data_IF_576690365724
#
_entry.id   IF_576690365724
#
_cell.length_a   1.000
_cell.length_b   1.000
_cell.length_c   1.000
_cell.angle_alpha   90.00
_cell.angle_beta   90.00
_cell.angle_gamma   90.00
#
_symmetry.space_group_name_H-M   'P 1'
#
loop_
_entity.id
_entity.type
_entity.pdbx_description
1 polymer ?
#
# COMPACT_ATOMS: atom_id res chain seq x y z
N UNK A 1 -1.29 -26.47 -10.10
CA UNK A 1 -2.38 -25.39 -9.42
C UNK A 1 -1.58 -23.89 -9.98
N UNK A 2 -2.28 -22.85 -11.13
CA UNK A 2 -1.89 -21.57 -10.98
C UNK A 2 -2.37 -20.67 -10.03
N UNK A 3 -1.84 -19.80 -9.55
CA UNK A 3 -2.90 -18.43 -9.03
C UNK A 3 -3.00 -17.34 -9.88
N UNK A 4 -4.28 -16.85 -9.62
CA UNK A 4 -4.59 -15.43 -10.21
C UNK A 4 -4.25 -14.41 -8.82
N UNK A 5 -4.04 -13.64 -8.94
CA UNK A 5 -3.19 -12.94 -7.73
C UNK A 5 -3.23 -11.12 -8.31
N UNK A 6 -4.40 -10.70 -7.85
CA UNK A 6 -4.47 -8.78 -8.38
C UNK A 6 -3.48 -8.63 -6.56
N UNK A 7 -2.24 -8.00 -6.99
CA UNK A 7 -1.58 -6.88 -6.36
C UNK A 7 -1.73 -5.75 -6.45
N UNK A 8 -2.78 -5.07 -5.28
CA UNK A 8 -3.38 -4.21 -5.92
C UNK A 8 -3.13 -2.84 -5.22
N UNK A 9 -3.14 -1.43 -5.26
CA UNK A 9 -2.70 -0.71 -4.80
C UNK A 9 -3.12 -0.22 -3.11
N UNK A 10 -4.50 -0.66 -3.15
CA UNK A 10 -5.49 -0.67 -1.69
C UNK A 10 -5.20 -1.89 -0.78
N UNK A 11 -5.67 -2.81 -1.84
CA UNK A 11 -6.03 -4.33 -1.40
C UNK A 11 -5.32 -5.13 -2.18
N UNK A 12 -5.00 -6.31 -1.80
CA UNK A 12 -4.67 -7.47 -2.42
C UNK A 12 -4.99 -8.64 -2.28
N UNK A 13 -5.70 -9.66 -3.29
CA UNK A 13 -6.35 -10.75 -3.45
C UNK A 13 -5.42 -11.76 -4.39
N UNK A 14 -6.22 -12.81 -3.72
CA UNK A 14 -5.67 -13.98 -5.02
C UNK A 14 -6.75 -14.86 -5.02
N UNK A 15 -7.08 -16.08 -6.30
CA UNK A 15 -8.31 -17.02 -6.52
C UNK A 15 -7.63 -17.97 -6.94
N UNK A 16 -7.66 -19.15 -7.50
CA UNK A 16 -7.33 -20.00 -7.66
C UNK A 16 -8.97 -21.46 -8.43
N UNK A 17 -9.04 -22.01 -9.66
CA UNK A 17 -9.72 -22.93 -9.86
C UNK A 17 -9.45 -24.35 -8.97
N UNK A 18 -10.54 -24.59 -8.75
CA UNK A 18 -10.64 -25.87 -8.03
C UNK A 18 -12.21 -26.03 -8.65
N UNK A 19 -12.23 -27.35 -9.05
CA UNK A 19 -13.26 -28.44 -9.82
C UNK A 19 -13.95 -26.98 -10.62
N UNK A 20 -13.30 -26.37 -11.95
CA UNK A 20 -13.74 -25.81 -12.42
C UNK A 20 -14.84 -24.62 -12.22
N UNK A 21 -14.46 -23.89 -10.32
CA UNK A 21 -15.45 -23.31 -9.89
C UNK A 21 -13.74 -22.51 -9.34
N UNK A 22 -13.95 -20.55 -9.43
CA UNK A 22 -13.20 -19.99 -8.78
C UNK A 22 -13.23 -20.07 -7.64
N UNK A 23 -12.12 -20.61 -6.28
CA UNK A 23 -12.21 -20.69 -4.91
C UNK A 23 -11.00 -19.46 -4.40
N UNK A 24 -11.47 -18.44 -3.84
CA UNK A 24 -10.71 -17.44 -3.36
C UNK A 24 -9.93 -18.05 -2.52
N UNK A 25 -8.67 -17.39 -1.79
CA UNK A 25 -7.66 -17.33 -1.20
C UNK A 25 -8.22 -16.46 0.27
N UNK A 26 -8.06 -17.17 0.86
CA UNK A 26 -8.96 -16.13 2.57
C UNK A 26 -7.63 -16.17 3.34
N UNK A 27 -7.73 -14.64 3.52
CA UNK A 27 -6.47 -14.13 4.56
C UNK A 27 -7.44 -14.13 5.83
N UNK A 28 -7.64 -14.64 6.79
CA UNK A 28 -8.25 -14.86 8.21
C UNK A 28 -9.72 -15.58 7.67
N UNK A 29 -10.22 -14.08 7.87
CA UNK A 29 -11.61 -14.54 7.88
C UNK A 29 -12.20 -13.74 6.13
N UNK A 30 -11.20 -12.81 5.38
CA UNK A 30 -11.49 -11.67 4.73
C UNK A 30 -10.91 -12.52 3.43
N UNK A 31 -11.58 -12.07 2.25
CA UNK A 31 -11.03 -12.48 0.73
C UNK A 31 -9.97 -11.32 0.07
N UNK A 32 -9.79 -10.78 0.57
CA UNK A 32 -8.45 -9.68 0.41
C UNK A 32 -8.34 -9.31 1.90
N UNK A 33 -6.42 -8.40 1.91
CA UNK A 33 -6.09 -7.39 2.92
C UNK A 33 -5.67 -6.37 2.44
N UNK A 34 -5.85 -5.40 2.91
CA UNK A 34 -5.14 -3.82 2.54
C UNK A 34 -3.29 -4.37 2.23
N UNK A 35 -3.04 -3.87 1.31
CA UNK A 35 -1.53 -3.92 0.54
C UNK A 35 -0.73 -3.15 1.93
N UNK A 36 -0.94 -3.13 2.77
CA UNK A 36 0.28 -2.43 3.69
C UNK A 36 1.07 -3.69 4.63
N UNK A 37 2.32 -3.60 4.81
CA UNK A 37 2.97 -4.01 5.42
C UNK A 37 3.61 -3.57 6.63
N UNK A 38 4.05 -4.43 7.85
CA UNK A 38 4.71 -3.39 9.20
C UNK A 38 5.59 -4.65 9.17
N UNK A 39 6.48 -4.11 9.44
CA UNK A 39 8.46 -4.59 9.68
C UNK A 39 8.47 -4.16 10.97
N UNK A 40 7.88 -4.63 12.39
CA UNK A 40 8.65 -4.79 13.30
C UNK A 40 9.82 -4.52 13.69
N UNK A 41 10.40 -3.70 14.02
CA UNK A 41 11.97 -3.67 14.74
C UNK A 41 11.98 -5.01 15.71
N UNK A 42 12.63 -5.68 15.11
CA UNK A 42 12.98 -6.81 16.41
C UNK A 42 13.61 -6.30 17.48
N UNK A 43 12.35 -6.25 18.51
CA UNK A 43 12.91 -5.74 19.90
C UNK A 43 13.96 -6.81 20.29
N UNK A 44 15.64 -6.26 20.58
CA UNK A 44 16.55 -6.67 20.49
C UNK A 44 16.25 -6.58 22.00
N UNK A 45 16.09 -7.94 22.51
CA UNK A 45 15.87 -8.49 24.09
C UNK A 45 17.10 -8.11 24.80
N UNK A 46 17.02 -6.33 25.36
CA UNK A 46 18.28 -6.18 26.21
C UNK A 46 18.62 -7.30 27.03
N UNK A 47 18.17 -8.71 27.24
CA UNK A 47 18.53 -9.90 27.74
C UNK A 47 19.34 -11.22 27.08
N UNK A 48 19.72 -10.54 25.65
CA UNK A 48 20.23 -11.07 24.79
C UNK A 48 21.62 -10.80 25.22
N UNK A 49 22.20 -9.81 25.55
CA UNK A 49 23.60 -9.26 26.12
C UNK A 49 23.92 -10.43 26.76
N UNK A 50 24.89 -11.36 26.51
CA UNK A 50 25.78 -12.82 27.56
C UNK A 50 27.07 -11.78 27.23
N UNK A 51 28.36 -12.32 28.45
CA UNK A 51 28.76 -12.43 28.01
C UNK A 51 29.80 -13.24 27.32
N UNK A 52 30.21 -13.25 25.97
CA UNK A 52 30.58 -14.17 25.82
C UNK A 52 31.97 -14.03 26.16
N UNK A 53 33.38 -14.99 25.51
CA UNK A 53 34.60 -14.99 26.39
C UNK A 53 35.97 -14.09 25.80
N UNK A 54 35.29 -12.94 24.68
CA UNK A 54 35.85 -12.13 23.77
C UNK A 54 35.50 -10.84 24.65
N UNK A 55 34.37 -10.69 24.80
CA UNK A 55 32.96 -9.26 25.60
C UNK A 55 33.59 -9.46 27.35
N UNK A 56 33.72 -10.84 28.19
CA UNK A 56 34.91 -10.80 28.99
C UNK A 56 36.14 -10.72 29.36
N UNK A 57 36.75 -10.25 27.80
CA UNK A 57 38.01 -10.42 28.11
C UNK A 57 38.28 -8.70 28.03
N UNK A 58 37.04 -7.81 27.40
CA UNK A 58 36.94 -6.19 27.25
C UNK A 58 36.45 -5.83 28.49
N UNK A 59 35.54 -6.76 29.26
CA UNK A 59 35.40 -6.27 30.40
C UNK A 59 36.72 -6.24 31.28
N UNK A 60 37.60 -7.11 31.28
CA UNK A 60 38.65 -7.01 32.06
C UNK A 60 39.91 -6.15 32.04
N UNK A 61 39.53 -5.78 30.73
CA UNK A 61 40.71 -5.06 29.95
C UNK A 61 40.18 -3.44 30.70
N UNK A 62 38.53 -3.19 30.42
CA UNK A 62 38.37 -2.04 31.01
C UNK A 62 38.79 -1.89 32.72
N UNK A 63 38.45 -3.12 33.51
CA UNK A 63 38.24 -2.67 35.02
C UNK A 63 39.84 -2.78 35.47
N UNK A 64 40.70 -3.26 34.36
CA UNK A 64 42.28 -3.03 34.19
C UNK A 64 43.18 -1.08 34.48
N UNK A 65 42.44 -0.95 33.19
CA UNK A 65 42.79 0.49 32.87
C UNK A 65 41.62 1.73 34.16
N UNK A 66 40.74 1.20 34.65
CA UNK A 66 39.73 1.92 35.10
C UNK A 66 40.38 1.64 36.99
N UNK A 67 41.24 1.07 37.22
CA UNK A 67 41.97 0.61 38.23
C UNK A 67 43.23 1.56 38.72
N UNK A 68 43.44 1.52 37.21
CA UNK A 68 45.06 2.37 36.89
C UNK A 68 44.83 4.12 37.17
N UNK A 69 43.95 4.61 36.09
CA UNK A 69 43.06 5.51 36.70
C UNK A 69 42.48 6.69 37.90
N UNK A 70 41.99 5.13 38.87
CA UNK A 70 41.76 5.74 39.98
C UNK A 70 42.87 5.87 40.87
N UNK A 71 43.80 4.78 41.11
CA UNK A 71 44.81 5.10 41.90
C UNK A 71 45.82 6.43 41.41
N UNK A 72 46.34 6.73 40.09
CA UNK A 72 46.41 8.08 39.74
C UNK A 72 45.88 9.33 40.22
N UNK A 73 44.21 9.04 40.51
CA UNK A 73 43.67 9.47 41.09
C UNK A 73 43.22 9.72 42.75
N UNK A 74 44.52 9.14 43.12
CA UNK A 74 44.12 8.70 44.86
C UNK A 74 42.73 7.87 45.00
N UNK A 75 42.17 7.27 44.31
CA UNK A 75 41.42 6.75 44.50
C UNK A 75 41.35 5.11 44.52
N UNK A 76 40.58 4.42 45.38
CA UNK A 76 40.38 2.58 45.83
C UNK A 76 39.46 2.37 45.57
N UNK A 77 38.71 2.24 44.20
CA UNK A 77 37.31 1.60 44.00
C UNK A 77 37.51 0.46 44.26
N UNK A 78 35.96 -0.04 44.48
CA UNK A 78 36.02 -1.63 44.63
C UNK A 78 35.95 -2.28 43.65
N UNK A 79 36.44 -3.64 43.21
CA UNK A 79 36.81 -4.54 42.21
C UNK A 79 34.84 -4.30 41.34
N UNK A 80 34.25 -4.75 42.65
CA UNK A 80 32.56 -4.76 42.16
C UNK A 80 32.06 -3.26 41.45
N UNK A 81 32.37 -2.42 41.70
CA UNK A 81 32.08 -1.06 40.99
C UNK A 81 32.98 -0.88 40.21
N UNK A 82 34.26 -1.33 39.63
CA UNK A 82 35.12 -1.28 38.29
C UNK A 82 34.06 -2.46 37.39
N UNK A 83 34.11 -3.16 37.76
CA UNK A 83 33.17 -4.45 36.93
C UNK A 83 31.88 -4.22 36.90
N UNK A 84 30.85 -3.96 37.72
CA UNK A 84 29.60 -3.04 37.10
C UNK A 84 29.91 -1.90 35.58
N UNK A 85 30.82 -1.29 35.78
CA UNK A 85 30.95 0.37 35.08
C UNK A 85 31.52 -0.80 33.48
N UNK A 86 32.39 -1.01 33.48
CA UNK A 86 33.15 -2.14 32.52
C UNK A 86 32.21 -2.85 31.86
N UNK A 87 30.82 -3.44 32.79
CA UNK A 87 30.18 -4.17 31.89
C UNK A 87 28.83 -3.10 31.18
N UNK A 88 28.54 -1.91 32.00
CA UNK A 88 28.35 -0.92 31.25
C UNK A 88 28.57 -0.48 29.58
N UNK A 89 29.91 -0.76 29.96
CA UNK A 89 30.59 0.21 28.75
C UNK A 89 30.81 -0.94 27.55
N UNK A 90 30.67 -1.98 27.87
CA UNK A 90 30.68 -3.12 26.87
C UNK A 90 29.63 -3.19 26.21
N UNK A 91 28.08 -3.28 27.15
CA UNK A 91 26.72 -3.52 26.50
C UNK A 91 26.75 -2.54 26.00
N UNK A 92 27.41 -1.34 25.59
CA UNK A 92 26.27 -0.18 25.75
C UNK A 92 27.68 -0.12 24.03
N UNK A 93 28.80 -0.39 23.86
CA UNK A 93 29.53 -0.79 22.36
C UNK A 93 28.86 -1.51 22.01
N UNK A 94 28.38 -2.82 22.59
CA UNK A 94 28.19 -3.97 22.12
C UNK A 94 26.97 -3.35 21.23
N UNK A 95 25.75 -2.84 21.66
CA UNK A 95 24.56 -2.11 21.13
C UNK A 95 24.97 -1.55 20.26
N UNK A 96 25.76 -0.80 19.90
CA UNK A 96 26.26 0.19 19.22
C UNK A 96 26.91 -0.23 17.96
N UNK A 97 27.40 -1.26 18.22
CA UNK A 97 28.04 -2.08 17.05
C UNK A 97 27.35 -2.75 16.17
N UNK A 98 26.28 -3.17 16.88
CA UNK A 98 25.22 -4.35 16.18
C UNK A 98 24.27 -3.36 15.97
N UNK A 99 23.69 -1.98 16.31
CA UNK A 99 23.41 -0.93 15.35
C UNK A 99 23.67 -1.08 13.89
N UNK A 100 25.29 -0.98 13.97
CA UNK A 100 26.61 -0.76 12.56
C UNK A 100 26.45 -1.17 11.89
N UNK A 101 26.14 -3.00 12.74
CA UNK A 101 26.11 -3.77 11.52
C UNK A 101 24.97 -3.47 10.41
N UNK A 102 25.12 -3.60 8.69
CA UNK A 102 23.93 -3.56 7.94
C UNK A 102 23.56 -5.02 7.91
N UNK A 103 22.44 -5.04 8.29
CA UNK A 103 21.29 -6.05 8.03
C UNK A 103 21.10 -6.12 6.97
N UNK A 104 20.78 -8.19 6.64
CA UNK A 104 20.48 -8.08 5.26
C UNK A 104 19.14 -7.76 5.21
N UNK A 105 18.42 -7.36 4.27
CA UNK A 105 17.08 -6.54 4.35
C UNK A 105 16.20 -8.25 4.49
N UNK A 106 16.37 -8.99 4.19
CA UNK A 106 16.04 -10.67 3.98
C UNK A 106 16.22 -10.63 5.83
N UNK A 107 16.49 -10.16 6.99
CA UNK A 107 16.89 -10.42 8.25
C UNK A 107 15.47 -9.90 8.94
N UNK A 108 15.15 -8.64 8.23
CA UNK A 108 14.16 -7.49 9.03
C UNK A 108 12.89 -8.31 8.73
N UNK A 109 12.84 -9.08 7.95
CA UNK A 109 11.61 -9.48 7.47
C UNK A 109 11.03 -10.26 7.18
N UNK A 110 11.36 -11.45 8.50
CA UNK A 110 11.11 -12.73 9.15
C UNK A 110 9.83 -12.71 10.01
N UNK A 111 9.63 -11.03 10.43
CA UNK A 111 8.30 -11.00 11.16
C UNK A 111 7.15 -10.05 10.85
N UNK A 112 6.95 -9.94 9.23
CA UNK A 112 6.41 -9.46 9.23
C UNK A 112 4.92 -9.30 9.10
N UNK A 113 3.90 -8.19 9.68
CA UNK A 113 2.63 -8.54 9.77
C UNK A 113 2.00 -7.64 8.51
N UNK A 114 0.77 -8.03 7.88
CA UNK A 114 0.36 -7.49 6.67
C UNK A 114 -1.05 -7.06 6.84
N UNK A 115 -1.78 -6.23 6.20
CA UNK A 115 -3.33 -6.11 5.99
C UNK A 115 -3.56 -4.84 7.65
N UNK A 116 -4.82 -4.79 7.59
CA UNK A 116 -5.14 -3.76 8.99
C UNK A 116 -4.51 -4.38 10.38
N UNK A 117 -3.99 -5.52 10.23
CA UNK A 117 -3.33 -5.98 11.43
C UNK A 117 -1.99 -4.86 11.66
N UNK A 118 -1.17 -4.75 10.45
CA UNK A 118 -0.05 -4.46 9.96
C UNK A 118 -0.55 -2.98 10.81
N UNK A 119 -1.15 -2.35 10.33
CA UNK A 119 -1.26 -0.47 11.02
C UNK A 119 -2.39 -0.90 12.33
N UNK A 120 -2.40 -1.93 13.07
CA UNK A 120 -2.83 -1.57 14.92
C UNK A 120 -1.65 -1.90 15.06
N UNK A 121 -0.73 -3.26 14.76
CA UNK A 121 0.45 -3.59 15.06
C UNK A 121 1.25 -2.47 15.23
N UNK A 122 1.70 -1.69 14.36
CA UNK A 122 2.58 -0.22 14.32
C UNK A 122 2.07 0.89 15.61
N UNK A 123 0.80 0.92 15.60
CA UNK A 123 0.18 1.60 16.51
C UNK A 123 0.15 1.61 17.57
N UNK A 124 0.29 0.44 18.06
CA UNK A 124 0.62 -0.52 19.27
C UNK A 124 1.96 -0.46 19.99
N UNK A 125 2.84 -0.82 18.91
CA UNK A 125 4.02 -0.68 19.41
C UNK A 125 5.05 0.60 18.77
N UNK A 126 4.44 1.60 18.01
CA UNK A 126 5.11 2.79 17.85
C UNK A 126 6.69 2.72 17.66
N UNK A 127 6.99 1.88 17.04
CA UNK A 127 8.45 1.49 16.36
C UNK A 127 8.68 0.62 15.00
N UNK A 128 10.00 0.91 14.15
CA UNK A 128 9.86 0.01 13.27
C UNK A 128 8.94 0.21 11.84
N UNK A 129 8.99 -0.55 11.15
CA UNK A 129 8.83 -0.09 9.13
C UNK A 129 6.94 -0.25 8.85
N UNK A 130 6.76 0.55 8.91
CA UNK A 130 5.02 0.61 8.00
C UNK A 130 5.39 1.32 6.40
N UNK A 131 4.65 0.12 5.62
CA UNK A 131 4.62 0.59 4.07
C UNK A 131 3.62 0.29 3.66
N UNK A 132 2.75 1.27 3.35
CA UNK A 132 1.90 1.31 2.39
C UNK A 132 1.77 1.52 0.98
N UNK A 133 1.01 0.59 0.57
CA UNK A 133 -0.16 0.91 -1.08
C UNK A 133 1.94 0.61 -1.84
N UNK A 134 2.54 -0.33 -1.46
CA UNK A 134 3.69 -0.58 -2.48
C UNK A 134 3.62 -0.51 -3.64
N UNK A 135 2.63 -1.13 -4.20
CA UNK A 135 2.76 -1.05 -5.38
C UNK A 135 2.78 0.43 -6.44
N UNK A 136 2.05 1.77 -5.48
CA UNK A 136 2.41 3.10 -6.54
C UNK A 136 3.73 3.30 -6.66
N UNK A 137 5.02 2.90 -6.00
CA UNK A 137 6.01 2.93 -6.21
C UNK A 137 6.70 2.67 -6.75
N UNK A 138 6.54 1.33 -7.92
CA UNK A 138 6.98 0.76 -8.69
C UNK A 138 7.30 1.29 -9.83
N UNK A 139 6.58 2.07 -10.36
CA UNK A 139 6.98 2.82 -11.60
C UNK A 139 7.71 4.43 -11.01
N UNK A 140 8.22 4.61 -9.98
CA UNK A 140 8.90 6.15 -9.93
C UNK A 140 10.37 5.94 -10.03
N UNK A 141 11.00 6.94 -10.43
CA UNK A 141 12.85 7.25 -10.10
C UNK A 141 13.23 6.91 -9.02
N UNK A 142 13.59 5.17 -8.80
CA UNK A 142 14.07 5.56 -7.80
C UNK A 142 15.62 4.74 -7.71
N UNK A 143 16.27 5.38 -6.54
CA UNK A 143 17.86 4.92 -6.38
C UNK A 143 17.88 3.24 -6.38
N UNK A 144 18.59 2.57 -6.77
CA UNK A 144 19.00 1.22 -7.07
C UNK A 144 18.86 0.50 -5.44
N UNK A 145 19.41 0.86 -4.28
CA UNK A 145 19.01 0.74 -3.25
C UNK A 145 17.42 0.70 -2.47
N UNK A 146 17.12 1.62 -3.19
CA UNK A 146 15.49 1.52 -3.01
C UNK A 146 14.67 0.97 -3.81
N UNK A 147 15.14 0.90 -5.18
CA UNK A 147 14.35 -0.16 -5.82
C UNK A 147 14.74 -1.68 -5.00
N UNK A 148 15.86 -1.98 -4.37
CA UNK A 148 16.34 -3.25 -3.66
C UNK A 148 15.03 -3.44 -2.67
N UNK A 149 14.93 -2.46 -1.58
CA UNK A 149 13.80 -2.78 -0.68
C UNK A 149 12.82 -2.71 -1.39
N UNK A 150 12.00 -1.59 -1.89
CA UNK A 150 10.36 -2.06 -2.93
C UNK A 150 10.61 -3.37 -3.14
N UNK A 151 11.34 -4.02 -4.05
CA UNK A 151 11.36 -5.70 -4.70
C UNK A 151 11.24 -6.84 -2.77
N UNK A 152 11.86 -6.37 -2.12
CA UNK A 152 11.85 -7.15 -1.13
C UNK A 152 10.79 -6.87 -0.49
N UNK A 153 9.99 -5.72 -0.23
CA UNK A 153 8.43 -5.63 0.20
C UNK A 153 7.43 -6.44 -1.01
N UNK A 154 7.81 -5.91 -1.80
CA UNK A 154 6.57 -6.78 -2.80
C UNK A 154 6.71 -8.41 -2.67
N UNK A 155 7.81 -9.15 -2.29
CA UNK A 155 8.47 -10.32 -2.49
C UNK A 155 7.46 -10.46 -1.18
N UNK A 156 7.73 -10.29 -0.07
CA UNK A 156 7.08 -10.63 1.16
C UNK A 156 5.41 -10.55 1.15
N UNK A 157 4.85 -9.70 0.66
CA UNK A 157 3.78 -9.80 0.27
C UNK A 157 3.02 -10.68 -0.59
N UNK A 158 3.49 -11.30 -1.73
CA UNK A 158 3.43 -12.58 -2.61
C UNK A 158 3.91 -13.41 -2.22
N UNK A 159 4.65 -13.64 -1.32
CA UNK A 159 5.25 -14.89 -0.67
C UNK A 159 3.99 -14.99 0.55
N UNK A 160 3.50 -14.11 1.27
CA UNK A 160 2.52 -13.93 1.98
C UNK A 160 0.68 -14.71 1.68
N UNK A 161 0.93 -14.19 0.02
CA UNK A 161 -0.46 -14.87 -0.91
C UNK A 161 -0.41 -16.26 -0.97
N UNK A 162 1.26 -16.62 -1.59
CA UNK A 162 1.57 -17.87 -2.14
C UNK A 162 1.40 -18.99 -0.58
N UNK A 163 1.67 -18.40 0.40
CA UNK A 163 1.82 -19.06 1.84
C UNK A 163 0.63 -19.50 2.25
N UNK A 164 -0.31 -18.53 2.24
CA UNK A 164 -1.27 -18.40 2.74
C UNK A 164 -2.62 -19.34 1.80
N UNK A 165 -2.28 -19.37 0.52
CA UNK A 165 -2.51 -20.35 -0.47
C UNK A 165 -2.65 -21.56 -0.72
N UNK A 166 -1.19 -21.78 -0.45
CA UNK A 166 -0.47 -23.28 -0.34
C UNK A 166 -1.58 -23.88 0.50
N UNK A 167 -1.39 -23.38 1.81
CA UNK A 167 -1.82 -23.96 3.06
C UNK A 167 -3.22 -24.14 3.34
N UNK A 168 -3.73 -23.26 2.77
CA UNK A 168 -5.56 -23.33 1.76
C UNK A 168 -5.64 -24.66 1.44
N UNK A 169 -4.69 -24.73 0.32
CA UNK A 169 -5.18 -25.77 -0.97
C UNK A 169 -4.36 -26.77 -0.72
N UNK A 170 -4.10 -27.04 0.60
CA UNK A 170 -2.83 -28.46 0.57
C UNK A 170 -1.85 -28.88 -0.59
N UNK A 171 -1.48 -27.74 -0.97
CA UNK A 171 -0.55 -28.02 -2.36
C UNK A 171 0.60 -26.51 -2.49
N UNK A 172 1.82 -27.38 -2.48
CA UNK A 172 3.24 -26.04 -2.58
C UNK A 172 2.67 -25.69 -3.91
N UNK A 173 2.37 -24.07 -3.98
CA UNK A 173 2.03 -23.22 -5.21
C UNK A 173 3.24 -22.66 -5.69
N UNK A 174 3.53 -22.87 -7.08
CA UNK A 174 4.76 -22.37 -7.76
C UNK A 174 4.52 -21.61 -8.97
N UNK A 175 3.50 -21.44 -9.21
CA UNK A 175 2.50 -20.88 -10.58
C UNK A 175 1.93 -19.64 -10.30
N UNK A 176 2.04 -18.16 -10.73
CA UNK A 176 0.89 -17.29 -10.72
C UNK A 176 0.96 -16.67 -11.92
N UNK A 177 -0.65 -15.88 -12.32
CA UNK A 177 -0.90 -14.95 -13.37
C UNK A 177 -0.91 -13.54 -12.60
N UNK A 178 -0.45 -12.29 -12.47
CA UNK A 178 -0.21 -11.17 -11.92
C UNK A 178 -1.60 -10.61 -12.69
N UNK A 179 -1.97 -9.70 -11.90
CA UNK A 179 -2.63 -8.13 -12.51
C UNK A 179 -1.62 -7.35 -12.77
N UNK A 180 -1.95 -7.07 -13.66
CA UNK A 180 -1.46 -5.65 -14.02
C UNK A 180 -2.61 -4.53 -14.13
N UNK A 181 -2.11 -2.53 -14.42
CA UNK A 181 -2.80 -1.77 -14.30
C UNK A 181 -2.04 -2.02 -16.59
N UNK A 182 -2.91 -1.03 -16.82
CA UNK A 182 -2.71 -0.60 -18.40
C UNK A 182 -1.46 0.75 -18.59
N UNK A 183 -1.58 1.20 -17.27
CA UNK A 183 -0.66 1.84 -17.24
C UNK A 183 0.16 2.05 -15.08
N UNK A 184 1.20 1.55 -15.22
CA UNK A 184 1.48 2.04 -13.93
C UNK A 184 1.65 3.54 -13.49
N UNK A 185 1.41 3.99 -12.02
CA UNK A 185 2.04 5.23 -11.52
C UNK A 185 3.36 5.18 -11.74
N UNK A 186 3.65 6.42 -12.51
CA UNK A 186 5.33 6.27 -12.77
C UNK A 186 5.89 8.12 -12.97
N UNK A 187 6.73 8.43 -12.47
CA UNK A 187 7.32 9.70 -12.69
C UNK A 187 8.24 9.07 -13.44
N UNK A 188 8.61 8.27 -14.57
CA UNK A 188 9.58 8.28 -15.84
C UNK A 188 8.99 8.30 -16.70
N UNK A 189 7.71 8.59 -17.07
CA UNK A 189 6.92 7.71 -18.42
C UNK A 189 6.69 6.41 -18.15
N UNK A 190 6.91 5.63 -19.74
CA UNK A 190 6.91 4.16 -20.30
C UNK A 190 7.94 3.39 -19.43
N UNK A 191 9.03 3.82 -19.52
CA UNK A 191 10.23 3.06 -18.46
C UNK A 191 9.79 2.70 -17.12
N UNK A 192 8.91 3.49 -16.45
CA UNK A 192 8.22 3.10 -15.27
C UNK A 192 7.36 2.07 -15.16
N UNK A 193 6.67 1.91 -16.34
CA UNK A 193 6.49 0.40 -16.90
C UNK A 193 7.05 -1.09 -16.94
N UNK A 194 7.72 -0.57 -17.57
CA UNK A 194 8.77 -1.43 -17.53
C UNK A 194 9.08 -2.10 -16.43
N UNK A 195 10.16 -0.57 -15.51
CA UNK A 195 10.86 -1.01 -14.48
C UNK A 195 9.46 -1.63 -13.30
N UNK A 196 8.23 -1.74 -13.40
CA UNK A 196 6.96 -2.41 -12.33
C UNK A 196 7.53 -3.02 -12.81
N UNK A 197 7.31 -3.98 -14.03
CA UNK A 197 6.76 -4.99 -14.06
C UNK A 197 8.00 -5.99 -13.97
N UNK A 198 9.19 -5.46 -14.17
CA UNK A 198 10.90 -6.03 -13.72
C UNK A 198 10.73 -6.22 -11.98
N UNK A 199 10.69 -5.22 -11.49
CA UNK A 199 10.24 -5.38 -9.69
C UNK A 199 9.33 -6.57 -9.26
N UNK A 200 8.06 -6.80 -10.10
CA UNK A 200 7.19 -7.40 -9.89
C UNK A 200 7.77 -9.02 -10.19
N UNK A 201 8.30 -9.34 -11.30
CA UNK A 201 8.93 -10.53 -11.64
C UNK A 201 9.85 -10.56 -10.94
N UNK A 202 11.04 -9.84 -10.62
CA UNK A 202 12.11 -10.27 -9.44
C UNK A 202 11.09 -10.73 -8.45
N UNK A 203 10.36 -9.96 -7.65
CA UNK A 203 9.85 -10.14 -6.71
C UNK A 203 9.15 -11.25 -6.46
N UNK A 204 8.43 -11.82 -7.50
CA UNK A 204 7.44 -12.86 -7.41
C UNK A 204 8.49 -14.38 -7.84
N UNK A 205 9.72 -14.26 -8.33
CA UNK A 205 10.30 -15.24 -8.09
C UNK A 205 11.18 -15.59 -6.89
N UNK A 206 11.43 -14.59 -6.18
CA UNK A 206 12.34 -14.58 -5.06
C UNK A 206 10.96 -15.12 -3.84
N UNK A 207 9.85 -14.55 -4.10
CA UNK A 207 8.77 -15.14 -3.04
C UNK A 207 8.32 -16.54 -3.23
N UNK A 208 9.15 -17.68 -4.25
CA UNK A 208 9.07 -18.65 -4.47
C UNK A 208 8.13 -19.06 -5.52
N UNK A 209 7.48 -18.40 -6.77
CA UNK A 209 6.86 -18.54 -7.91
C UNK A 209 8.28 -19.25 -8.62
N UNK A 210 8.36 -20.31 -9.68
CA UNK A 210 8.56 -20.98 -10.76
C UNK A 210 8.30 -20.04 -12.11
N UNK A 211 6.99 -19.99 -12.32
CA UNK A 211 6.33 -19.55 -13.42
C UNK A 211 5.46 -18.09 -13.24
N UNK A 212 5.61 -17.22 -14.15
CA UNK A 212 4.73 -16.11 -13.35
C UNK A 212 4.13 -15.05 -14.80
N UNK A 213 3.46 -15.25 -15.67
CA UNK A 213 2.62 -14.42 -16.66
C UNK A 213 1.73 -12.98 -16.01
N UNK A 214 1.86 -11.87 -16.35
CA UNK A 214 0.82 -10.65 -16.29
C UNK A 214 -0.10 -10.88 -17.30
N UNK A 215 -1.36 -10.51 -17.17
CA UNK A 215 -2.73 -9.86 -17.51
C UNK A 215 -2.98 -8.69 -17.20
N UNK A 216 -3.69 -7.36 -18.29
CA UNK A 216 -4.22 -6.64 -17.58
C UNK A 216 -5.58 -6.55 -17.17
N UNK A 217 -5.37 -6.12 -16.15
CA UNK A 217 -6.51 -5.94 -14.69
C UNK A 217 -8.03 -5.41 -15.47
N UNK A 218 -8.00 -4.71 -16.78
CA UNK A 218 -9.42 -4.69 -17.18
C UNK A 218 -9.39 -5.58 -18.23
N UNK A 219 -8.72 -6.63 -18.98
CA UNK A 219 -8.80 -7.65 -19.78
C UNK A 219 -9.02 -8.73 -18.60
N UNK A 220 -8.45 -8.65 -17.17
CA UNK A 220 -9.07 -10.08 -16.45
C UNK A 220 -10.39 -9.95 -16.07
N UNK A 221 -10.93 -8.52 -15.84
CA UNK A 221 -12.38 -8.02 -15.61
C UNK A 221 -13.20 -8.65 -16.86
N UNK A 222 -12.64 -8.41 -18.08
CA UNK A 222 -13.75 -9.00 -18.97
C UNK A 222 -14.00 -10.68 -19.54
N UNK A 223 -12.53 -11.37 -18.76
CA UNK A 223 -12.38 -12.75 -18.77
C UNK A 223 -13.72 -13.20 -17.19
N UNK A 224 -13.61 -12.27 -16.28
CA UNK A 224 -15.02 -12.69 -15.15
C UNK A 224 -15.85 -12.59 -16.03
N UNK A 225 -16.52 -11.57 -16.83
CA UNK A 225 -17.78 -11.06 -17.18
C UNK A 225 -18.23 -12.07 -18.26
N UNK A 226 -17.26 -12.37 -19.03
CA UNK A 226 -17.64 -13.26 -20.21
C UNK A 226 -17.81 -14.92 -19.51
N UNK A 227 -17.59 -15.46 -18.47
CA UNK A 227 -17.83 -16.27 -17.91
C UNK A 227 -19.66 -16.58 -17.72
N UNK A 228 -20.30 -15.16 -17.17
CA UNK A 228 -21.44 -14.93 -16.66
C UNK A 228 -22.41 -15.01 -17.89
N UNK A 229 -21.92 -14.63 -19.39
CA UNK A 229 -22.91 -14.78 -19.85
C UNK A 229 -22.67 -15.67 -21.66
N UNK A 230 -24.06 -16.39 -22.50
CA UNK A 230 -23.86 -17.21 -22.64
C UNK A 230 -23.59 -16.60 -24.35
N UNK A 231 -24.40 -15.39 -24.35
CA UNK A 231 -24.29 -14.50 -25.70
C UNK A 231 -23.55 -13.76 -25.99
N UNK A 232 -22.76 -13.81 -26.99
CA UNK A 232 -21.81 -12.82 -27.84
C UNK A 232 -21.93 -11.62 -27.64
N UNK A 233 -21.29 -10.93 -27.28
CA UNK A 233 -21.67 -9.21 -27.30
C UNK A 233 -20.55 -8.62 -26.78
N UNK A 234 -20.57 -7.14 -27.35
CA UNK A 234 -19.44 -6.31 -26.98
C UNK A 234 -19.93 -5.34 -26.04
N UNK A 235 -18.70 -5.26 -24.89
CA UNK A 235 -18.58 -4.87 -23.61
C UNK A 235 -17.36 -3.71 -23.50
N UNK A 236 -17.40 -2.50 -22.83
CA UNK A 236 -16.51 -1.88 -22.12
C UNK A 236 -16.37 -1.69 -20.91
N UNK A 237 -15.19 -2.60 -20.75
CA UNK A 237 -15.02 -2.76 -19.34
C UNK A 237 -14.26 -1.42 -18.49
N UNK A 238 -14.75 -1.24 -17.14
CA UNK A 238 -13.96 0.29 -16.40
C UNK A 238 -13.32 -0.30 -15.02
N UNK A 239 -12.44 -0.27 -14.71
CA UNK A 239 -11.87 -1.04 -13.71
C UNK A 239 -11.41 0.67 -13.37
N UNK A 240 -11.96 0.85 -11.63
CA UNK A 240 -11.11 1.97 -11.26
C UNK A 240 -11.13 1.37 -9.73
N UNK A 241 -9.47 1.17 -9.45
CA UNK A 241 -8.85 0.87 -8.56
C UNK A 241 -8.27 1.93 -7.30
N UNK A 242 -7.61 1.31 -6.67
CA UNK A 242 -7.22 2.81 -5.42
C UNK A 242 -5.70 3.32 -6.45
N UNK A 243 -5.27 3.23 -7.41
CA UNK A 243 -4.04 3.90 -7.97
C UNK A 243 -3.84 4.36 -9.44
N UNK A 244 -5.04 3.38 -10.22
CA UNK A 244 -5.17 3.67 -11.37
C UNK A 244 -6.76 3.39 -11.87
N UNK A 245 -7.11 3.74 -13.25
CA UNK A 245 -8.57 3.40 -13.50
C UNK A 245 -7.95 3.37 -15.22
N UNK A 246 -8.32 2.04 -15.51
CA UNK A 246 -8.01 1.13 -16.77
C UNK A 246 -9.45 0.83 -17.13
N UNK A 247 -9.60 0.78 -18.80
CA UNK A 247 -10.59 0.61 -19.70
C UNK A 247 -9.78 -0.50 -20.42
N UNK A 248 -11.27 -1.10 -21.13
CA UNK A 248 -10.60 -1.93 -22.73
C UNK A 248 -12.36 -2.39 -22.77
N UNK A 249 -12.45 -2.25 -24.01
CA UNK A 249 -12.98 -2.82 -24.89
C UNK A 249 -12.41 -4.28 -25.36
N UNK A 250 -14.01 -5.22 -24.97
CA UNK A 250 -13.85 -6.73 -25.29
C UNK A 250 -15.06 -7.09 -25.64
N UNK A 251 -14.71 -8.10 -26.78
CA UNK A 251 -16.11 -8.80 -27.19
C UNK A 251 -16.38 -10.26 -26.24
N UNK A 252 -17.44 -10.60 -24.99
CA UNK A 252 -17.59 -11.33 -24.32
C UNK A 252 -18.61 -12.52 -24.43
N UNK A 253 -18.70 -13.25 -23.56
CA UNK A 253 -19.47 -14.06 -23.73
C UNK A 253 -19.49 -15.03 -25.04
N UNK A 254 -20.59 -16.54 -24.95
CA UNK A 254 -20.06 -17.55 -26.04
C UNK A 254 -19.59 -18.27 -25.63
N UNK A 255 -18.99 -19.05 -26.48
CA UNK A 255 -18.30 -20.38 -26.72
C UNK A 255 -16.93 -19.70 -26.41
N UNK A 256 -16.55 -18.63 -27.33
CA UNK A 256 -15.30 -18.89 -27.81
C UNK A 256 -14.52 -17.66 -26.80
N UNK A 257 -13.22 -17.59 -26.67
CA UNK A 257 -12.62 -16.95 -25.60
C UNK A 257 -12.63 -15.49 -25.92
N UNK A 258 -13.21 -14.68 -24.61
CA UNK A 258 -13.31 -13.33 -24.33
C UNK A 258 -12.19 -12.54 -26.02
N UNK A 259 -12.14 -11.87 -26.31
CA UNK A 259 -11.46 -11.11 -26.83
C UNK A 259 -10.96 -9.84 -26.77
N UNK A 260 -10.17 -9.32 -26.19
CA UNK A 260 -9.63 -7.89 -25.71
C UNK A 260 -9.22 -7.53 -27.42
N UNK A 261 -10.13 -6.28 -27.36
CA UNK A 261 -9.83 -5.66 -28.71
C UNK A 261 -8.57 -4.29 -28.31
N UNK A 262 -8.95 -3.46 -27.39
CA UNK A 262 -7.90 -2.26 -27.23
C UNK A 262 -8.36 -1.85 -25.47
N UNK A 263 -7.38 -1.23 -24.78
CA UNK A 263 -7.04 -0.62 -23.69
C UNK A 263 -7.02 0.59 -23.27
N UNK A 264 -7.14 1.44 -22.46
CA UNK A 264 -6.71 2.32 -22.06
C UNK A 264 -6.44 2.41 -20.82
N UNK A 265 -5.82 3.39 -20.44
CA UNK A 265 -5.52 3.36 -18.73
C UNK A 265 -5.32 4.87 -18.29
N UNK A 266 -5.26 5.20 -17.13
CA UNK A 266 -4.57 6.54 -16.94
C UNK A 266 -4.33 6.05 -15.25
N UNK A 267 -3.32 6.81 -14.72
CA UNK A 267 -2.47 6.30 -13.39
C UNK A 267 -2.69 7.35 -12.17
N UNK A 268 -4.55 7.01 -12.69
CA UNK A 268 -5.38 7.83 -11.01
C UNK A 268 -6.32 7.16 -10.64
N UNK A 269 -6.70 6.93 -9.56
CA UNK A 269 -7.58 6.12 -9.09
C UNK A 269 -8.45 6.66 -7.50
N UNK A 270 -8.61 6.08 -6.66
CA UNK A 270 -9.13 6.77 -5.44
C UNK A 270 -8.29 7.14 -4.25
N UNK A 271 -7.01 6.78 -4.41
CA UNK A 271 -6.19 7.73 -3.63
C UNK A 271 -5.98 8.65 -3.77
N UNK A 272 -6.46 9.07 -5.43
CA UNK A 272 -5.95 10.76 -5.74
C UNK A 272 -7.38 11.37 -4.77
N UNK A 273 -8.42 11.03 -4.95
CA UNK A 273 -9.64 11.19 -4.64
C UNK A 273 -9.41 11.74 -2.81
N UNK A 274 -8.48 10.30 -2.09
CA UNK A 274 -8.55 10.33 -0.77
C UNK A 274 -7.14 11.79 -0.31
N UNK A 275 -6.38 12.11 -1.09
CA UNK A 275 -5.37 12.99 -0.91
C UNK A 275 -6.14 14.82 -1.30
N UNK A 276 -7.41 14.79 -2.37
CA UNK A 276 -7.59 15.55 -2.24
C UNK A 276 -8.64 16.26 -1.45
N UNK A 277 -9.56 15.06 -0.93
CA UNK A 277 -10.14 14.55 0.39
C UNK A 277 -9.83 15.79 1.58
N UNK A 278 -8.52 14.99 2.22
CA UNK A 278 -7.65 14.83 3.29
C UNK A 278 -6.96 16.59 3.02
N UNK A 279 -6.78 17.00 1.78
CA UNK A 279 -5.92 18.02 1.68
C UNK A 279 -7.44 19.39 1.89
N UNK A 280 -8.33 19.24 1.55
CA UNK A 280 -9.55 20.00 1.51
C UNK A 280 -10.45 19.88 2.92
N UNK A 281 -10.26 18.91 3.19
CA UNK A 281 -11.32 18.91 4.33
C UNK A 281 -10.78 18.48 6.13
N UNK A 282 -9.37 17.68 5.83
CA UNK A 282 -8.87 17.50 7.14
C UNK A 282 -8.14 18.41 7.00
N UNK A 283 -6.62 18.64 5.96
CA UNK A 283 -5.88 19.42 6.48
C UNK A 283 -5.78 21.05 7.01
N UNK A 284 -6.98 21.54 6.89
CA UNK A 284 -7.45 22.87 6.69
C UNK A 284 -7.27 22.67 9.17
N UNK A 285 -7.32 21.71 9.65
CA UNK A 285 -7.26 21.35 10.84
C UNK A 285 -5.62 21.68 11.42
N UNK A 286 -5.14 21.85 10.59
CA UNK A 286 -4.15 21.55 10.81
C UNK A 286 -3.02 22.88 10.22
N UNK A 287 -4.07 23.80 9.45
CA UNK A 287 -3.69 25.33 9.05
C UNK A 287 -3.59 25.46 7.38
N UNK A 288 -3.78 24.78 6.75
CA UNK A 288 -3.48 24.94 5.52
C UNK A 288 -4.89 25.51 4.90
N UNK A 289 -4.33 26.72 4.26
CA UNK A 289 -5.12 27.57 4.00
C UNK A 289 -5.23 28.71 4.85
N UNK A 290 -4.88 28.78 5.96
CA UNK A 290 -4.86 29.50 7.07
C UNK A 290 -3.60 30.15 7.68
N UNK A 291 -2.82 28.92 7.46
CA UNK A 291 -0.94 29.75 8.26
C UNK A 291 0.08 29.63 6.99
N UNK A 292 0.92 30.04 7.18
CA UNK A 292 1.95 30.57 6.46
C UNK A 292 2.71 29.51 6.04
N UNK A 293 2.31 27.66 6.63
CA UNK A 293 2.74 26.75 6.24
C UNK A 293 2.70 26.46 4.50
N UNK A 294 4.03 26.15 3.94
CA UNK A 294 3.63 25.69 2.23
C UNK A 294 2.62 24.60 2.42
N UNK A 295 1.90 24.36 1.20
CA UNK A 295 1.19 23.47 0.83
C UNK A 295 1.85 22.43 0.62
N UNK A 296 2.32 22.11 0.60
CA UNK A 296 3.59 21.16 -0.44
C UNK A 296 3.66 20.05 1.05
N UNK A 297 4.08 20.87 2.82
CA UNK A 297 3.98 19.87 3.64
C UNK A 297 2.47 19.55 3.68
N UNK A 298 1.39 19.72 3.57
CA UNK A 298 0.66 18.99 3.94
C UNK A 298 0.30 18.08 3.20
N UNK A 299 0.50 17.97 1.81
CA UNK A 299 0.89 17.02 0.78
C UNK A 299 1.57 15.67 0.78
N UNK A 300 2.96 16.40 1.81
CA UNK A 300 4.01 15.06 2.45
C UNK A 300 2.92 14.58 3.11
N UNK A 301 2.79 14.78 4.35
CA UNK A 301 1.84 14.66 5.32
C UNK A 301 0.47 13.28 5.03
N UNK A 302 0.26 14.01 3.70
CA UNK A 302 -0.90 13.07 3.11
C UNK A 302 -0.81 11.74 2.71
N UNK A 303 0.20 11.91 2.00
CA UNK A 303 1.20 10.72 1.12
C UNK A 303 1.81 9.66 1.79
N UNK A 304 0.99 8.98 2.42
CA UNK A 304 1.58 8.27 3.43
C UNK A 304 2.41 7.01 2.67
N UNK A 305 2.07 6.43 1.15
CA UNK A 305 2.45 5.41 0.60
C UNK A 305 4.12 6.22 0.05
N UNK A 306 4.67 7.57 0.16
CA UNK A 306 5.56 8.28 -0.47
C UNK A 306 6.40 8.46 1.10
N UNK A 307 7.79 7.47 1.48
CA UNK A 307 8.58 6.99 2.36
C UNK A 307 9.31 8.73 2.32
N UNK A 308 9.64 9.14 1.04
CA UNK A 308 10.70 10.26 0.75
C UNK A 308 9.47 11.78 1.01
N UNK A 309 8.98 11.65 1.47
CA UNK A 309 7.26 12.97 1.23
C UNK A 309 7.74 12.48 2.95
N UNK A 310 7.20 11.51 3.80
CA UNK A 310 6.76 11.34 5.23
C UNK A 310 8.01 11.92 5.49
N UNK A 311 9.62 11.66 5.41
CA UNK A 311 10.52 11.89 6.09
C UNK A 311 10.68 13.57 5.88
N UNK A 312 10.11 13.87 4.73
CA UNK A 312 10.64 15.74 4.79
C UNK A 312 9.35 15.77 5.70
N UNK A 313 8.15 15.41 5.85
CA UNK A 313 7.66 15.79 6.80
C UNK A 313 7.62 16.03 8.05
N UNK A 314 8.50 14.45 8.63
CA UNK A 314 8.49 14.60 9.92
C UNK A 314 9.99 15.43 10.40
N UNK A 315 10.70 15.68 9.18
CA UNK A 315 11.65 16.32 9.81
C UNK A 315 11.57 17.62 10.03
N UNK A 316 10.75 18.32 9.61
CA UNK A 316 9.95 19.91 9.34
C UNK A 316 9.87 20.26 11.06
N UNK A 317 10.29 21.65 11.16
CA UNK A 317 9.91 21.93 12.68
C UNK A 317 9.16 23.31 12.07
N UNK A 318 7.60 23.39 12.81
CA UNK A 318 6.73 23.90 13.03
C UNK A 318 6.31 24.70 14.07
N UNK A 319 7.56 25.43 14.49
CA UNK A 319 7.89 26.26 15.86
C UNK A 319 7.30 27.46 15.28
N UNK A 320 6.95 28.10 14.61
CA UNK A 320 7.00 29.74 13.81
C UNK A 320 5.36 29.75 13.43
N UNK A 321 4.80 28.30 13.21
CA UNK A 321 3.25 27.96 13.18
C UNK A 321 2.54 28.49 14.10
N UNK A 322 1.31 29.21 13.90
CA UNK A 322 0.15 29.95 15.05
C UNK A 322 -0.21 28.67 16.29
N UNK A 323 -0.61 28.51 17.28
CA UNK A 323 -1.46 27.84 17.77
C UNK A 323 -2.56 28.05 17.65
N UNK A 324 -3.55 27.03 17.33
CA UNK A 324 -2.73 25.25 18.18
C UNK A 324 -2.49 24.16 16.68
N UNK A 325 -2.45 25.25 15.55
CA UNK A 325 -1.66 24.37 14.41
C UNK A 325 -0.54 23.85 14.34
N UNK A 326 0.50 24.41 15.10
CA UNK A 326 2.16 24.17 15.70
C UNK A 326 1.92 22.41 15.75
N UNK A 327 1.10 23.06 16.92
CA UNK A 327 0.97 21.33 18.17
C UNK A 327 0.08 20.29 17.22
N UNK A 328 -1.28 20.73 16.46
CA UNK A 328 -1.69 19.84 15.61
C UNK A 328 -0.97 19.08 14.51
N UNK A 329 0.30 19.53 14.27
CA UNK A 329 0.97 19.48 12.78
C UNK A 329 2.15 18.59 14.18
N UNK A 330 3.06 18.98 14.71
CA UNK A 330 3.90 18.34 16.00
C UNK A 330 3.08 16.79 16.35
N UNK A 331 1.85 16.46 16.67
CA UNK A 331 1.11 15.54 16.96
C UNK A 331 0.99 14.87 15.74
N UNK A 332 0.55 15.45 14.46
CA UNK A 332 0.45 14.95 13.20
C UNK A 332 1.83 14.18 13.11
N UNK A 333 2.94 14.62 13.52
CA UNK A 333 4.29 13.89 13.12
C UNK A 333 4.60 12.73 13.86
N UNK A 334 3.69 12.62 15.02
CA UNK A 334 3.91 11.60 16.23
C UNK A 334 3.43 10.00 15.06
N UNK A 335 4.41 8.85 15.59
CA UNK A 335 4.66 7.73 14.99
C UNK A 335 3.03 7.14 14.41
N UNK A 336 2.68 6.65 13.28
CA UNK A 336 1.35 6.48 12.88
C UNK A 336 0.30 7.39 12.56
N UNK A 337 0.19 8.68 13.22
CA UNK A 337 -0.70 9.82 13.26
C UNK A 337 -1.08 9.64 11.69
N UNK A 338 -0.27 10.36 10.59
CA UNK A 338 -0.63 10.35 9.46
C UNK A 338 -1.11 8.87 9.00
N UNK A 339 -0.38 8.11 9.05
CA UNK A 339 -1.23 6.44 8.59
C UNK A 339 -2.86 6.63 9.14
N UNK A 340 -2.98 6.86 10.64
CA UNK A 340 -4.48 6.93 11.07
C UNK A 340 -5.41 8.12 10.52
N UNK A 341 -4.78 9.23 9.84
CA UNK A 341 -5.37 10.51 9.39
C UNK A 341 -5.84 9.55 7.87
N UNK A 342 -4.94 9.12 7.32
CA UNK A 342 -5.15 8.54 6.12
C UNK A 342 -6.08 7.58 5.94
N UNK A 343 -6.25 6.68 7.07
CA UNK A 343 -7.49 5.76 7.14
C UNK A 343 -8.48 6.32 7.31
N UNK A 344 -8.72 7.69 8.42
CA UNK A 344 -10.07 8.33 8.80
C UNK A 344 -10.39 8.87 7.38
N UNK A 345 -9.52 9.77 6.14
CA UNK A 345 -9.99 9.71 5.16
C UNK A 345 -10.54 9.02 4.15
N UNK A 346 -9.88 7.77 4.14
CA UNK A 346 -10.39 6.57 3.18
C UNK A 346 -11.78 6.31 3.37
N UNK A 347 -11.87 6.02 5.35
CA UNK A 347 -13.24 5.81 5.61
C UNK A 347 -14.45 7.04 5.13
N UNK A 348 -13.86 8.10 5.23
CA UNK A 348 -14.30 9.67 4.98
C UNK A 348 -15.54 9.46 3.64
N UNK A 349 -14.21 8.96 2.85
CA UNK A 349 -14.81 8.94 1.43
C UNK A 349 -15.86 7.54 1.17
N UNK A 350 -15.39 6.38 1.58
CA UNK A 350 -16.30 5.21 1.81
C UNK A 350 -17.72 6.06 2.14
N UNK A 351 -17.79 6.48 3.59
CA UNK A 351 -18.95 6.65 4.03
C UNK A 351 -19.78 7.57 2.71
N UNK A 352 -19.45 8.66 2.59
CA UNK A 352 -20.55 9.75 1.85
C UNK A 352 -20.29 9.56 0.25
N UNK A 353 -19.64 7.97 -0.34
CA UNK A 353 -20.20 7.89 -1.03
C UNK A 353 -21.69 6.91 -1.11
N UNK A 354 -22.40 6.77 0.17
CA UNK A 354 -23.92 6.32 0.68
C UNK A 354 -25.02 7.36 1.39
N UNK A 355 -23.92 8.38 2.07
CA UNK A 355 -24.67 9.10 3.15
C UNK A 355 -24.34 10.58 2.74
N UNK A 356 -25.15 11.67 2.93
CA UNK A 356 -24.50 12.76 2.93
C UNK A 356 -23.35 13.58 3.83
N UNK A 357 -23.67 12.93 4.97
CA UNK A 357 -22.18 13.68 5.54
C UNK A 357 -21.96 12.63 6.70
N UNK A 358 -20.51 12.74 6.83
CA UNK A 358 -19.86 11.85 7.85
C UNK A 358 -18.81 12.71 8.53
N UNK A 359 -19.09 12.39 10.25
CA UNK A 359 -17.59 12.99 11.67
C UNK A 359 -17.38 12.12 11.29
N UNK A 360 -15.70 12.35 11.88
CA UNK A 360 -14.61 11.62 11.96
C UNK A 360 -14.12 12.68 13.45
N UNK A 361 -13.56 11.44 14.72
CA UNK A 361 -12.91 12.05 15.93
C UNK A 361 -11.67 12.07 15.71
N UNK A 362 -11.05 12.92 16.17
CA UNK A 362 -9.15 13.26 16.06
C UNK A 362 -8.82 13.39 17.42
N UNK A 363 -8.93 12.79 18.12
CA UNK A 363 -8.51 12.69 19.49
C UNK A 363 -7.06 12.33 20.01
N UNK A 364 -6.67 11.63 18.70
CA UNK A 364 -5.35 11.31 18.64
C UNK A 364 -4.26 12.61 18.32
N UNK A 365 -4.74 13.45 18.02
CA UNK A 365 -4.03 14.94 17.39
C UNK A 365 -4.61 15.80 18.46
N UNK A 366 -5.56 15.99 18.99
CA UNK A 366 -6.09 17.22 20.30
C UNK A 366 -7.21 16.17 20.84
N UNK A 367 -7.57 16.49 21.91
CA UNK A 367 -8.84 15.97 22.67
C UNK A 367 -9.89 16.66 22.50
N UNK A 368 -11.30 16.25 22.18
CA UNK A 368 -12.06 16.52 21.13
C UNK A 368 -12.13 17.66 20.17
N UNK A 369 -10.88 16.92 19.52
CA UNK A 369 -11.01 17.72 17.88
C UNK A 369 -11.89 16.89 16.93
N UNK A 370 -12.54 17.35 16.12
CA UNK A 370 -13.11 16.14 15.11
C UNK A 370 -13.42 17.01 13.44
N UNK A 371 -13.74 16.21 12.53
CA UNK A 371 -14.08 17.06 11.58
C UNK A 371 -15.41 16.57 10.96
N UNK A 372 -16.23 17.40 10.40
CA UNK A 372 -17.93 17.41 9.64
C UNK A 372 -17.60 17.52 8.33
N UNK A 373 -17.85 16.19 7.83
CA UNK A 373 -17.16 16.87 6.18
C UNK A 373 -18.72 16.22 5.43
N UNK A 374 -18.94 16.81 4.49
CA UNK A 374 -19.84 17.21 3.71
C UNK A 374 -20.11 16.21 2.60
N UNK A 375 -21.42 15.10 1.80
CA UNK A 375 -21.14 14.64 0.59
C UNK A 375 -20.68 15.49 -0.58
N UNK A 376 -20.94 16.81 -0.27
CA UNK A 376 -20.60 18.01 -1.39
C UNK A 376 -19.37 18.39 -1.84
N UNK A 377 -18.67 18.33 -0.04
CA UNK A 377 -16.94 18.46 -0.37
C UNK A 377 -16.16 16.90 -1.31
N UNK A 378 -16.60 16.23 -1.43
CA UNK A 378 -16.26 14.89 -1.82
C UNK A 378 -16.58 15.03 -3.14
N UNK A 379 -17.72 15.15 -3.89
CA UNK A 379 -17.96 15.94 -5.13
C UNK A 379 -16.54 17.10 -5.51
N UNK A 380 -16.69 18.03 -4.68
CA UNK A 380 -15.59 18.67 -4.89
C UNK A 380 -14.22 18.37 -5.40
N UNK A 381 -13.41 17.75 -4.33
CA UNK A 381 -12.77 17.27 -4.18
C UNK A 381 -12.45 15.87 -5.24
N UNK A 382 -13.41 15.76 -5.46
CA UNK A 382 -13.22 14.11 -6.78
C UNK A 382 -13.05 15.16 -8.23
N UNK A 383 -13.39 16.57 -8.35
CA UNK A 383 -13.92 17.09 -9.79
C UNK A 383 -12.68 16.57 -10.59
N UNK A 384 -10.74 17.24 -9.98
CA UNK A 384 -10.35 17.08 -11.06
C UNK A 384 -10.25 15.17 -11.51
N UNK A 385 -10.51 14.52 -10.99
CA UNK A 385 -10.36 13.09 -11.18
C UNK A 385 -11.39 12.97 -12.17
N UNK A 386 -12.70 13.04 -12.03
CA UNK A 386 -14.12 13.38 -12.26
C UNK A 386 -13.82 13.66 -14.24
N UNK A 387 -13.12 14.95 -14.24
CA UNK A 387 -12.70 15.38 -15.57
C UNK A 387 -11.84 14.57 -16.45
N UNK A 388 -10.84 13.58 -15.75
CA UNK A 388 -9.84 13.26 -16.37
C UNK A 388 -10.73 11.53 -16.99
N UNK A 389 -11.28 11.05 -15.63
CA UNK A 389 -11.99 10.12 -16.42
C UNK A 389 -12.87 10.25 -17.59
N UNK A 390 -13.50 11.81 -17.58
CA UNK A 390 -14.81 12.18 -18.54
C UNK A 390 -13.85 12.51 -20.01
N UNK A 391 -12.42 12.86 -19.77
CA UNK A 391 -11.65 12.69 -21.45
C UNK A 391 -11.25 11.72 -21.60
N UNK A 392 -10.78 10.30 -20.82
CA UNK A 392 -10.86 9.09 -20.91
C UNK A 392 -11.89 8.41 -21.54
N UNK A 393 -12.92 8.44 -21.21
CA UNK A 393 -14.42 8.01 -21.71
C UNK A 393 -14.72 8.40 -23.01
N UNK A 394 -14.71 10.01 -23.15
CA UNK A 394 -14.47 10.28 -24.21
C UNK A 394 -13.36 9.66 -25.07
N UNK A 395 -11.87 10.03 -25.09
CA UNK A 395 -11.37 9.05 -25.42
C UNK A 395 -11.67 7.74 -26.02
N UNK A 396 -12.05 6.77 -25.49
CA UNK A 396 -12.50 5.55 -25.56
C UNK A 396 -13.95 5.50 -26.48
N UNK A 397 -14.70 6.58 -26.15
CA UNK A 397 -16.41 6.61 -27.34
C UNK A 397 -15.41 7.39 -28.36
N UNK A 398 -14.62 7.82 -28.92
CA UNK A 398 -14.25 8.15 -30.36
C UNK A 398 -13.59 7.34 -31.23
N UNK A 399 -12.82 6.09 -29.84
CA UNK A 399 -12.16 5.21 -30.57
C UNK A 399 -13.07 4.14 -31.04
N UNK A 400 -14.09 3.99 -30.40
CA UNK A 400 -14.92 2.84 -31.01
C UNK A 400 -16.03 2.77 -32.23
N UNK A 401 -16.12 2.05 -32.81
CA UNK A 401 -16.90 1.99 -34.56
C UNK A 401 -18.68 2.42 -34.39
N UNK A 402 -18.87 2.04 -32.96
CA UNK A 402 -20.15 1.81 -32.34
C UNK A 402 -20.47 1.69 -30.47
N UNK A 403 -21.70 2.10 -30.30
CA UNK A 403 -21.67 2.29 -28.79
C UNK A 403 -21.70 0.75 -28.12
N UNK A 404 -20.61 0.47 -26.84
CA UNK A 404 -20.87 -1.25 -26.81
C UNK A 404 -22.24 -1.55 -26.26
N UNK A 405 -22.50 -2.70 -26.08
CA UNK A 405 -24.07 -3.42 -25.63
C UNK A 405 -24.45 -3.12 -24.18
N UNK A 406 -22.88 -3.14 -23.73
CA UNK A 406 -23.21 -2.97 -21.94
C UNK A 406 -21.51 -2.34 -21.40
N UNK A 407 -21.47 -1.45 -20.75
CA UNK A 407 -20.28 -1.41 -20.03
C UNK A 407 -20.44 -2.29 -18.27
N UNK A 408 -19.38 -2.78 -18.20
CA UNK A 408 -19.27 -3.64 -16.91
C UNK A 408 -18.04 -2.98 -15.96
N UNK A 409 -18.63 -1.70 -14.86
CA UNK A 409 -18.44 -1.04 -14.33
C UNK A 409 -17.49 -2.41 -12.59
N UNK A 410 -16.40 -2.12 -12.47
CA UNK A 410 -15.77 -3.23 -11.38
C UNK A 410 -14.92 -2.12 -10.46
N UNK A 411 -13.66 -2.29 -9.71
CA UNK A 411 -12.82 -2.37 -8.72
C UNK A 411 -13.54 -1.63 -7.70
N UNK A 412 -12.68 -0.68 -6.72
CA UNK A 412 -13.44 -0.45 -4.90
C UNK A 412 -14.30 0.69 -5.29
N UNK A 413 -13.64 1.14 -6.22
CA UNK A 413 -14.46 2.96 -6.70
C UNK A 413 -15.89 2.54 -7.36
N UNK A 414 -15.73 1.81 -7.76
CA UNK A 414 -16.90 1.32 -8.74
C UNK A 414 -18.66 2.06 -7.68
N UNK A 415 -18.67 1.33 -6.84
CA UNK A 415 -20.00 1.74 -5.87
C UNK A 415 -19.94 3.47 -5.97
N UNK A 416 -19.08 3.79 -5.81
CA UNK A 416 -19.28 5.71 -5.65
C UNK A 416 -20.38 6.25 -6.66
N UNK A 417 -21.66 6.53 -6.64
CA UNK A 417 -22.78 7.47 -7.41
C UNK A 417 -22.25 8.21 -8.14
N UNK A 418 -21.52 9.09 -7.94
CA UNK A 418 -20.66 10.17 -8.89
C UNK A 418 -19.63 9.46 -9.69
N UNK A 419 -19.30 8.11 -9.71
CA UNK A 419 -17.91 8.07 -10.24
C UNK A 419 -19.29 6.94 -11.58
N UNK A 420 -20.75 6.16 -11.08
CA UNK A 420 -21.75 5.78 -12.37
C UNK A 420 -22.09 6.55 -13.03
N UNK A 421 -22.38 7.61 -12.21
CA UNK A 421 -23.19 8.63 -13.36
C UNK A 421 -22.40 9.01 -14.22
N UNK A 422 -21.26 9.39 -14.16
CA UNK A 422 -20.00 9.97 -15.09
C UNK A 422 -19.98 9.05 -16.09
N UNK A 423 -19.97 7.32 -15.76
CA UNK A 423 -19.41 6.32 -16.77
C UNK A 423 -21.12 6.06 -17.43
N UNK A 424 -22.36 6.18 -16.84
CA UNK A 424 -23.32 6.12 -17.79
C UNK A 424 -23.44 7.50 -18.87
N UNK A 425 -23.25 8.84 -18.12
CA UNK A 425 -23.72 9.52 -19.37
C UNK A 425 -22.72 9.57 -19.89
N UNK A 426 -21.05 9.16 -20.26
CA UNK A 426 -20.77 8.89 -21.28
C UNK A 426 -21.17 8.05 -22.34
N UNK A 427 -21.87 6.95 -21.84
CA UNK A 427 -22.21 5.50 -22.94
C UNK A 427 -23.89 5.72 -22.66
N UNK A 428 -24.54 6.59 -23.22
CA UNK A 428 -26.23 6.56 -22.80
C UNK A 428 -27.15 5.43 -23.41
N UNK A 429 -26.25 4.74 -24.27
CA UNK A 429 -27.09 3.64 -25.24
C UNK A 429 -26.66 2.54 -24.76
N UNK A 430 -25.90 2.22 -23.36
CA UNK A 430 -25.00 1.19 -23.17
C UNK A 430 -25.52 0.81 -21.87
N UNK A 431 -26.06 -0.68 -21.28
CA UNK A 431 -26.42 -1.10 -19.99
C UNK A 431 -25.27 -1.35 -19.31
N UNK A 432 -25.39 -0.37 -18.43
CA UNK A 432 -24.36 -0.46 -16.84
C UNK A 432 -24.94 -1.77 -16.57
N UNK A 433 -23.60 -2.24 -15.86
CA UNK A 433 -23.82 -3.87 -15.43
C UNK A 433 -22.34 -3.35 -14.49
N UNK A 434 -23.10 -3.59 -13.04
CA UNK A 434 -22.16 -3.67 -12.03
C UNK A 434 -21.70 -4.97 -11.63
N UNK A 435 -20.23 -5.16 -11.91
CA UNK A 435 -19.13 -5.89 -11.25
C UNK A 435 -18.98 -6.03 -9.75
N UNK A 436 -18.65 -7.08 -9.41
CA UNK A 436 -17.95 -7.61 -7.92
C UNK A 436 -16.43 -6.58 -7.88
N UNK A 437 -16.74 -5.28 -6.88
CA UNK A 437 -15.69 -4.00 -6.83
C UNK A 437 -14.48 -4.77 -6.05
N UNK A 438 -14.52 -5.96 -5.52
CA UNK A 438 -13.63 -6.10 -4.75
C UNK A 438 -12.86 -7.27 -5.38
N UNK A 439 -13.54 -8.17 -6.14
CA UNK A 439 -13.43 -9.46 -6.07
C UNK A 439 -13.22 -10.04 -8.06
N UNK A 440 -13.95 -8.77 -8.83
CA UNK A 440 -13.94 -9.47 -10.10
C UNK A 440 -12.81 -9.15 -10.68
N UNK A 441 -11.73 -8.84 -10.82
CA UNK A 441 -10.05 -8.84 -11.43
C UNK A 441 -9.78 -10.24 -11.08
N UNK A 442 -9.48 -10.57 -9.65
CA UNK A 442 -9.54 -11.83 -8.91
C UNK A 442 -9.90 -12.66 -9.70
N UNK A 443 -10.92 -13.14 -9.64
CA UNK A 443 -11.51 -14.24 -10.47
C UNK A 443 -11.69 -14.01 -12.32
N UNK A 444 -11.18 -13.14 -12.68
CA UNK A 444 -11.10 -12.89 -13.88
C UNK A 444 -9.03 -13.24 -14.36
N UNK A 445 -8.52 -13.08 -13.03
CA UNK A 445 -7.08 -13.45 -13.10
C UNK A 445 -7.18 -15.13 -13.15
N UNK A 446 -8.12 -15.54 -11.82
CA UNK A 446 -7.94 -17.05 -11.31
C UNK A 446 -7.90 -18.05 -12.86
N UNK A 447 -9.38 -17.84 -13.35
CA UNK A 447 -9.59 -17.95 -14.62
C UNK A 447 -8.72 -18.15 -16.44
N UNK A 448 -8.32 -16.86 -15.96
CA UNK A 448 -6.54 -16.98 -17.28
C UNK A 448 -5.75 -17.45 -16.42
N UNK A 449 -5.49 -17.46 -15.22
CA UNK A 449 -4.71 -18.72 -14.58
C UNK A 449 -4.95 -20.33 -14.91
N UNK A 450 -5.88 -20.59 -14.96
CA UNK A 450 -5.81 -22.28 -15.10
C UNK A 450 -6.41 -22.89 -17.00
N UNK A 451 -6.00 -21.66 -17.86
CA UNK A 451 -6.21 -21.62 -19.49
C UNK A 451 -5.04 -22.36 -20.00
#
# INVERSE_FOLDING_TARGET
MKLGIDFGTSNSAAAAIVDGQVVPVRFGQDLQFRTTVYFPETMRDPDDFSLTPALEYEVERLIDSGRRDALAAGRTPANDSLRRDAIRIVRRQWMEEQVREPRSSAALLQNAVYGDEALDAYFLEGEGSLVQSPKSMLGYNLHPRARQTITGIATHVLEHIRLTASRQFDINIRSATLGRPVQFRSSIGEAGNAQALDILQNAAIAAGFDAVDFLEEPAAAAMHYHVSHDARHDTVVVDIGGGTTDIAHASVGGSDAPQVHRAWGIARGGTDIDLALSLAAYMPLFGRGITRVPTHHYVEAAMVQDMTRQREFRLHKYQDVPSPFDKRLQALQDTGNTARLYRGVEACKIALSERDQHQAALDFIERGLGVEVQASALVASASNYLGELEGLLAQVRADLAAPPATLFLTGGMSRAGYIRDTVAAAFPESFLVQGDPSFGVVQGLAWAAAR
#
